data_IF_510068337112
#
_entry.id   IF_510068337112
#
_cell.length_a   1.000
_cell.length_b   1.000
_cell.length_c   1.000
_cell.angle_alpha   90.00
_cell.angle_beta   90.00
_cell.angle_gamma   90.00
#
_symmetry.space_group_name_H-M   'P 1'
#
loop_
_entity.id
_entity.type
_entity.pdbx_description
1 polymer ?
#
# COMPACT_ATOMS: atom_id res chain seq x y z
N UNK A 1 -2.81 21.17 5.66
CA UNK A 1 -2.63 20.21 6.51
C UNK A 1 -2.72 19.24 7.37
N UNK A 2 -4.39 19.12 7.31
CA UNK A 2 -4.94 18.35 7.42
C UNK A 2 -5.05 16.90 6.71
N UNK A 3 -4.32 17.03 5.31
CA UNK A 3 -4.49 15.98 4.11
C UNK A 3 -2.68 15.55 3.99
N UNK A 4 -2.33 16.11 4.93
CA UNK A 4 -0.72 15.27 4.97
C UNK A 4 -1.31 14.32 4.97
N UNK A 5 -0.63 12.99 4.59
CA UNK A 5 -1.10 11.28 4.43
C UNK A 5 -2.12 10.93 4.73
N UNK A 6 -2.80 11.49 4.39
CA UNK A 6 -4.85 10.94 4.43
C UNK A 6 -5.33 11.26 3.01
N UNK A 7 -5.05 12.11 2.43
CA UNK A 7 -5.58 12.52 1.03
C UNK A 7 -4.60 12.95 -0.02
N UNK A 8 -4.39 12.35 -1.33
CA UNK A 8 -3.50 12.09 -1.79
C UNK A 8 -3.65 14.05 -2.56
N UNK A 9 -2.48 14.69 -3.02
CA UNK A 9 -2.44 16.26 -3.22
C UNK A 9 -2.45 16.12 -4.84
N UNK A 10 -2.68 14.87 -5.64
CA UNK A 10 -2.03 14.55 -6.90
C UNK A 10 -3.41 13.81 -7.36
N UNK A 11 -3.64 12.86 -6.62
CA UNK A 11 -5.03 11.57 -8.03
C UNK A 11 -6.49 12.81 -7.06
N UNK A 12 -6.82 13.42 -8.41
CA UNK A 12 -8.20 13.97 -8.68
C UNK A 12 -8.67 14.07 -9.80
N UNK A 13 -9.99 14.02 -10.10
CA UNK A 13 -10.38 14.51 -11.42
C UNK A 13 -9.98 15.27 -12.33
N UNK A 14 -9.86 15.21 -13.85
CA UNK A 14 -9.56 16.65 -14.57
C UNK A 14 -10.73 16.89 -14.76
N UNK A 15 -11.53 18.61 -14.67
CA UNK A 15 -12.39 18.71 -15.27
C UNK A 15 -13.37 19.58 -13.62
N UNK A 16 -14.53 19.66 -14.19
CA UNK A 16 -15.64 20.33 -13.31
C UNK A 16 -15.70 19.94 -11.23
N UNK A 17 -15.09 18.25 -11.69
CA UNK A 17 -15.09 17.76 -10.07
C UNK A 17 -13.53 17.60 -9.69
N UNK A 18 -12.62 18.56 -10.25
CA UNK A 18 -11.22 19.05 -9.44
C UNK A 18 -11.02 18.89 -8.17
N UNK A 19 -10.46 18.36 -7.02
CA UNK A 19 -10.56 18.50 -6.11
C UNK A 19 -11.70 18.29 -5.06
N UNK A 20 -13.11 18.10 -5.89
CA UNK A 20 -14.11 17.38 -4.76
C UNK A 20 -13.97 15.88 -4.74
N UNK A 21 -13.32 15.01 -5.94
CA UNK A 21 -13.18 13.89 -5.74
C UNK A 21 -12.08 13.48 -5.61
N UNK A 22 -11.56 12.70 -4.62
CA UNK A 22 -10.11 12.64 -3.88
C UNK A 22 -10.00 11.16 -3.33
N UNK A 23 -8.57 10.52 -3.37
CA UNK A 23 -7.93 9.29 -3.15
C UNK A 23 -7.52 9.24 -1.83
N UNK A 24 -7.80 8.55 -0.98
CA UNK A 24 -7.13 8.05 0.26
C UNK A 24 -4.86 8.50 -0.24
N UNK A 25 -4.69 8.45 0.46
CA UNK A 25 -2.74 8.02 0.53
C UNK A 25 -2.65 6.65 1.11
N UNK A 26 -1.76 5.85 0.06
CA UNK A 26 -1.21 4.36 0.76
C UNK A 26 -1.48 4.24 1.85
N UNK A 27 -1.52 4.56 3.05
CA UNK A 27 -1.29 4.14 4.38
C UNK A 27 -1.97 4.90 5.32
N UNK A 28 -2.99 5.48 4.80
CA UNK A 28 -4.46 6.15 5.09
C UNK A 28 -4.94 4.75 5.52
N UNK A 29 -6.01 5.04 6.90
CA UNK A 29 -6.92 3.97 7.09
C UNK A 29 -7.95 5.16 8.13
N UNK A 30 -9.07 4.91 7.77
CA UNK A 30 -10.35 5.13 8.48
C UNK A 30 -10.48 4.50 10.01
N UNK A 31 -10.72 5.06 11.10
CA UNK A 31 -10.98 4.62 12.30
C UNK A 31 -12.67 4.03 12.23
N UNK A 32 -12.68 3.42 13.41
CA UNK A 32 -14.14 3.19 13.51
C UNK A 32 -15.19 4.68 14.04
N UNK A 33 -14.85 5.85 14.21
CA UNK A 33 -15.38 7.25 14.27
C UNK A 33 -15.53 7.42 12.46
N UNK A 34 -14.89 7.63 11.44
CA UNK A 34 -14.99 7.67 9.99
C UNK A 34 -13.97 8.68 10.09
N UNK A 35 -13.05 8.81 11.16
CA UNK A 35 -12.28 10.09 10.63
C UNK A 35 -10.37 9.36 10.09
N UNK A 36 -9.80 9.93 8.97
CA UNK A 36 -8.57 9.33 8.37
C UNK A 36 -7.94 9.47 9.54
N UNK A 37 -6.93 8.63 9.26
CA UNK A 37 -5.96 8.59 10.53
C UNK A 37 -4.44 8.24 9.29
N UNK A 38 -3.72 8.28 10.17
CA UNK A 38 -2.21 8.24 9.13
C UNK A 38 -1.18 7.65 10.00
N UNK A 39 -0.26 6.68 9.73
CA UNK A 39 1.00 5.92 10.48
C UNK A 39 2.09 7.08 10.72
N UNK A 40 2.32 6.91 12.05
CA UNK A 40 4.06 7.81 12.58
C UNK A 40 4.81 6.71 13.12
N UNK A 41 5.84 6.58 13.08
CA UNK A 41 6.73 5.65 14.02
C UNK A 41 6.60 6.87 15.13
N UNK A 42 6.68 6.21 16.16
CA UNK A 42 7.02 6.85 17.65
C UNK A 42 8.91 6.93 18.05
N UNK A 43 8.89 7.94 18.29
CA UNK A 43 10.48 8.59 18.96
C UNK A 43 10.60 8.72 19.81
N UNK A 44 11.70 7.84 21.05
CA UNK A 44 11.78 8.26 22.05
C UNK A 44 13.18 8.27 22.70
N UNK A 45 13.57 9.45 23.06
CA UNK A 45 15.13 9.80 23.87
C UNK A 45 15.76 9.93 22.59
N UNK A 46 15.62 10.28 20.87
CA UNK A 46 16.03 10.76 19.85
C UNK A 46 16.39 9.40 19.13
N UNK A 47 15.77 8.21 19.56
CA UNK A 47 15.80 7.19 18.24
C UNK A 47 14.26 6.84 18.12
N UNK A 48 14.20 5.82 16.76
CA UNK A 48 12.65 5.88 16.35
C UNK A 48 12.65 4.17 16.65
N UNK A 49 11.39 4.41 17.25
CA UNK A 49 10.85 2.61 17.43
C UNK A 49 9.77 1.87 16.12
N UNK A 50 10.05 0.72 16.42
CA UNK A 50 9.40 0.35 15.16
C UNK A 50 7.36 0.54 15.70
N UNK A 51 7.71 0.87 16.42
CA UNK A 51 5.97 0.90 17.24
C UNK A 51 5.59 2.02 16.41
N UNK A 52 4.32 1.64 15.72
CA UNK A 52 3.23 2.36 14.60
C UNK A 52 1.97 2.98 14.95
N UNK A 53 1.77 4.28 15.42
CA UNK A 53 0.79 4.94 16.05
C UNK A 53 0.24 6.02 14.75
N UNK A 54 -1.25 5.26 14.76
CA UNK A 54 -1.96 6.09 13.72
C UNK A 54 -3.04 7.62 14.34
N UNK A 55 -2.67 8.41 14.01
CA UNK A 55 -3.14 9.61 14.27
C UNK A 55 -3.78 10.27 13.45
N UNK A 56 -5.17 10.68 14.03
CA UNK A 56 -5.83 11.72 13.62
C UNK A 56 -5.47 13.20 13.52
N UNK A 57 -6.01 13.90 11.82
CA UNK A 57 -5.73 15.39 11.66
C UNK A 57 -5.67 16.57 12.98
N UNK A 58 -6.65 15.97 14.34
CA UNK A 58 -6.39 16.61 14.84
C UNK A 58 -5.77 16.55 16.09
N UNK A 59 -5.38 15.20 16.52
CA UNK A 59 -4.39 15.12 17.42
C UNK A 59 -2.93 15.58 16.74
N UNK A 60 -2.70 15.56 15.29
CA UNK A 60 -1.28 15.51 15.00
C UNK A 60 -0.95 16.97 15.40
N UNK A 61 -1.58 17.86 15.32
CA UNK A 61 -1.38 19.48 16.08
C UNK A 61 -0.49 19.32 17.24
N UNK A 62 -0.45 17.89 17.79
CA UNK A 62 -0.07 18.46 19.28
C UNK A 62 1.59 18.03 19.01
N UNK A 63 1.55 16.79 18.12
CA UNK A 63 2.92 16.15 18.12
C UNK A 63 3.67 17.13 17.02
N UNK A 64 5.29 16.88 17.73
CA UNK A 64 6.34 17.07 16.95
C UNK A 64 7.13 16.13 15.56
N UNK A 65 6.85 15.97 14.58
CA UNK A 65 6.79 15.08 13.36
C UNK A 65 8.45 15.45 12.67
N UNK A 66 8.95 14.47 12.88
CA UNK A 66 10.34 14.60 11.64
C UNK A 66 9.74 13.55 10.80
N UNK A 67 10.51 14.77 9.53
CA UNK A 67 10.57 14.24 7.86
C UNK A 67 10.83 12.50 8.05
N UNK A 68 10.25 11.77 6.88
CA UNK A 68 11.04 10.71 6.94
C UNK A 68 12.56 10.77 5.99
N UNK A 69 12.45 12.06 5.17
CA UNK A 69 14.17 12.10 4.43
C UNK A 69 15.43 12.20 5.80
N UNK A 70 15.12 12.33 6.96
CA UNK A 70 16.12 12.88 8.25
C UNK A 70 16.63 11.44 8.10
N UNK A 71 18.34 11.29 7.90
CA UNK A 71 19.10 10.40 8.24
C UNK A 71 19.21 9.50 9.61
N UNK A 72 19.11 8.53 9.64
CA UNK A 72 19.19 7.88 10.84
C UNK A 72 20.61 6.82 10.97
N UNK A 73 21.21 6.38 11.94
CA UNK A 73 22.62 5.56 11.79
C UNK A 73 21.67 4.06 11.77
N UNK A 74 22.30 3.29 12.30
CA UNK A 74 22.29 1.84 12.64
C UNK A 74 21.14 0.87 13.20
N UNK A 75 21.51 2.36 14.73
CA UNK A 75 20.86 1.66 15.71
C UNK A 75 19.50 2.52 15.72
N UNK A 76 19.59 3.06 14.52
CA UNK A 76 17.57 4.30 14.66
C UNK A 76 17.58 5.49 15.03
N UNK A 77 18.92 5.97 15.37
CA UNK A 77 18.84 7.40 16.12
C UNK A 77 19.34 8.32 15.01
N UNK A 78 18.75 9.34 15.37
CA UNK A 78 19.13 10.58 14.85
C UNK A 78 20.66 10.71 14.49
N UNK A 79 21.06 10.96 13.65
CA UNK A 79 22.80 11.67 13.09
C UNK A 79 22.95 13.13 13.40
N UNK A 80 21.83 14.08 13.06
CA UNK A 80 21.74 15.51 12.77
C UNK A 80 21.18 15.61 14.44
N UNK A 81 21.66 17.07 14.92
CA UNK A 81 21.52 17.56 16.47
C UNK A 81 19.88 18.36 15.60
N UNK A 82 19.63 19.12 14.86
CA UNK A 82 19.00 19.47 14.10
C UNK A 82 18.15 18.90 12.83
N UNK A 83 16.99 18.72 13.01
CA UNK A 83 16.11 17.78 12.23
C UNK A 83 14.75 18.76 11.71
N UNK A 84 14.53 18.31 10.30
CA UNK A 84 13.14 18.91 9.46
C UNK A 84 12.19 18.67 10.43
N UNK A 85 11.20 19.16 10.68
CA UNK A 85 10.07 18.83 11.62
C UNK A 85 8.78 19.69 11.25
N UNK A 86 8.07 18.96 11.13
CA UNK A 86 6.50 19.70 10.56
C UNK A 86 5.97 19.30 12.53
N UNK A 87 5.43 20.94 12.91
CA UNK A 87 4.94 21.29 13.85
C UNK A 87 3.67 22.15 13.93
N UNK A 88 2.36 22.00 14.26
CA UNK A 88 1.09 23.01 13.89
C UNK A 88 1.10 23.66 12.21
N UNK A 89 1.33 22.59 11.16
CA UNK A 89 1.15 23.01 10.32
C UNK A 89 2.19 23.82 9.44
N UNK A 90 3.61 24.08 10.20
CA UNK A 90 4.91 24.76 9.62
C UNK A 90 5.80 23.98 9.66
N UNK A 91 6.67 24.01 8.80
CA UNK A 91 8.41 23.32 8.90
C UNK A 91 9.12 24.10 9.37
N UNK A 92 9.45 23.47 10.49
CA UNK A 92 10.65 24.06 11.35
C UNK A 92 11.97 23.15 11.57
N UNK A 93 12.98 23.71 11.50
CA UNK A 93 14.09 23.11 12.12
C UNK A 93 14.16 22.83 13.95
N UNK A 94 13.98 22.16 14.36
CA UNK A 94 14.03 21.44 15.73
C UNK A 94 15.20 20.41 16.33
N UNK A 95 15.36 20.37 17.01
CA UNK A 95 16.66 19.18 18.36
C UNK A 95 15.46 18.46 18.69
N UNK A 96 16.57 17.24 18.45
CA UNK A 96 16.07 15.55 18.31
C UNK A 96 15.42 15.60 19.67
N UNK A 97 15.38 15.89 20.54
CA UNK A 97 14.99 15.65 21.76
C UNK A 97 13.58 16.46 22.33
N UNK A 98 12.95 17.13 20.68
CA UNK A 98 11.80 17.55 21.13
C UNK A 98 10.56 16.62 19.85
N UNK A 99 11.37 15.54 19.23
CA UNK A 99 10.62 15.25 18.10
C UNK A 99 10.02 14.01 19.08
N UNK A 100 8.60 13.95 18.93
CA UNK A 100 7.63 12.61 19.48
C UNK A 100 7.32 11.66 18.56
N UNK A 101 7.63 12.01 16.92
CA UNK A 101 7.08 11.33 16.20
C UNK A 101 7.90 11.07 14.73
N UNK A 102 7.58 10.13 13.81
CA UNK A 102 8.37 10.74 12.79
C UNK A 102 7.76 9.83 11.40
N UNK A 103 7.81 9.93 10.27
CA UNK A 103 6.94 9.58 9.32
C UNK A 103 7.57 8.50 8.79
N UNK A 104 6.39 7.65 8.34
CA UNK A 104 6.71 5.65 7.90
C UNK A 104 7.54 5.91 6.95
N UNK A 105 7.81 6.74 5.67
CA UNK A 105 8.04 6.59 4.42
C UNK A 105 7.54 8.05 3.51
N UNK A 106 8.41 8.34 2.64
CA UNK A 106 8.06 9.68 1.79
C UNK A 106 6.23 9.13 0.78
N UNK A 107 6.49 7.91 0.59
CA UNK A 107 5.36 7.89 0.06
C UNK A 107 3.67 7.57 0.87
N UNK A 108 3.83 7.94 1.79
CA UNK A 108 3.04 7.97 3.12
C UNK A 108 2.09 9.35 2.36
N UNK A 109 2.35 10.52 1.74
CA UNK A 109 2.14 11.37 1.16
C UNK A 109 0.82 11.00 -0.23
N UNK A 110 1.06 10.39 -0.53
CA UNK A 110 0.58 9.94 -2.13
C UNK A 110 -0.03 8.84 -2.42
N UNK A 111 -0.82 8.60 -3.25
CA UNK A 111 -1.85 7.24 -3.39
C UNK A 111 -1.42 6.09 -3.84
N UNK A 112 -2.05 5.35 -4.27
CA UNK A 112 -1.51 4.44 -4.71
C UNK A 112 -1.15 4.37 -6.49
N UNK A 113 -2.69 5.32 -6.97
CA UNK A 113 -1.68 5.24 -8.31
C UNK A 113 -0.66 6.33 -8.31
N UNK A 114 -0.52 7.49 -7.87
CA UNK A 114 0.80 8.40 -7.37
C UNK A 114 1.85 7.56 -7.37
N UNK A 115 2.05 6.28 -6.41
CA UNK A 115 2.89 6.10 -5.78
C UNK A 115 3.45 5.01 -7.17
N UNK A 116 2.66 4.60 -8.43
CA UNK A 116 3.13 3.93 -9.13
C UNK A 116 4.06 4.88 -10.41
N UNK A 117 4.13 5.99 -10.24
CA UNK A 117 4.68 6.66 -11.51
C UNK A 117 6.50 6.95 -10.83
N UNK A 118 7.10 5.89 -11.60
CA UNK A 118 8.40 5.90 -11.45
C UNK A 118 8.37 7.60 -11.36
N UNK A 119 10.09 7.99 -10.30
CA UNK A 119 10.69 9.55 -10.59
C UNK A 119 9.38 10.78 -10.31
N UNK A 120 8.71 10.38 -9.49
CA UNK A 120 7.46 11.17 -9.10
C UNK A 120 7.96 12.79 -8.64
N UNK A 121 8.99 12.40 -8.21
CA UNK A 121 9.65 13.47 -7.25
C UNK A 121 10.35 14.60 -8.54
N UNK A 122 10.35 14.24 -9.84
CA UNK A 122 11.02 15.26 -10.68
C UNK A 122 10.15 15.25 -11.97
N UNK A 123 9.13 15.16 -11.54
CA UNK A 123 7.80 15.54 -12.34
C UNK A 123 6.58 16.67 -11.58
N UNK A 124 6.58 17.39 -12.49
CA UNK A 124 5.17 18.53 -12.98
C UNK A 124 3.73 18.01 -11.54
N UNK A 125 3.07 18.68 -10.93
CA UNK A 125 2.05 17.96 -10.47
C UNK A 125 0.81 17.89 -11.20
N UNK A 126 1.01 18.98 -12.28
CA UNK A 126 -0.03 18.73 -13.74
C UNK A 126 0.09 17.01 -14.47
N UNK A 127 1.48 17.62 -14.59
CA UNK A 127 1.65 16.12 -15.13
C UNK A 127 1.44 14.86 -14.57
N UNK A 128 1.62 14.76 -13.40
CA UNK A 128 1.64 13.37 -12.35
C UNK A 128 0.49 13.61 -12.10
N UNK A 129 -0.92 14.14 -11.85
CA UNK A 129 -2.22 14.17 -11.82
C UNK A 129 -2.85 13.07 -13.70
N UNK A 130 -2.22 14.12 -14.63
CA UNK A 130 -2.52 13.54 -15.72
C UNK A 130 -2.74 11.97 -15.97
N UNK A 131 -1.29 11.72 -15.17
CA UNK A 131 -0.91 10.14 -15.33
C UNK A 131 -1.09 8.94 -14.84
N UNK A 132 -1.53 9.86 -13.60
CA UNK A 132 -2.41 8.83 -12.77
C UNK A 132 -3.72 8.81 -13.19
N UNK A 133 -4.81 10.03 -13.71
CA UNK A 133 -5.52 9.72 -14.20
C UNK A 133 -5.86 8.38 -15.20
N UNK A 134 -4.60 8.69 -16.42
CA UNK A 134 -4.04 7.69 -17.78
C UNK A 134 -4.09 6.36 -17.31
N UNK A 135 -3.27 6.34 -16.23
CA UNK A 135 -3.28 4.71 -15.72
C UNK A 135 -4.72 3.92 -14.99
N UNK A 136 -5.86 4.72 -14.77
CA UNK A 136 -6.71 3.92 -14.69
C UNK A 136 -7.74 3.39 -15.79
N UNK A 137 -7.59 4.22 -17.12
CA UNK A 137 -7.51 3.79 -18.28
C UNK A 137 -6.76 2.60 -19.32
N UNK A 138 -5.66 2.22 -18.50
CA UNK A 138 -5.20 1.03 -18.91
C UNK A 138 -5.91 0.04 -19.14
N UNK A 139 -5.13 -0.59 -20.59
CA UNK A 139 -5.81 -1.90 -21.33
C UNK A 139 -4.96 -3.13 -21.36
N UNK A 140 -5.08 -4.25 -20.97
CA UNK A 140 -4.04 -5.05 -20.42
C UNK A 140 -3.53 -5.49 -21.72
N UNK A 141 -2.36 -5.99 -21.99
CA UNK A 141 -1.84 -6.27 -23.41
C UNK A 141 -2.21 -7.64 -23.82
N UNK A 142 -1.68 -7.95 -24.99
CA UNK A 142 -1.53 -9.38 -25.45
C UNK A 142 -0.72 -10.46 -24.53
N UNK A 143 0.31 -10.00 -24.48
CA UNK A 143 1.62 -10.55 -23.80
C UNK A 143 1.78 -9.33 -22.33
N UNK A 144 1.62 -9.92 -21.06
CA UNK A 144 2.14 -8.99 -20.47
C UNK A 144 3.36 -8.69 -20.19
N UNK A 145 4.22 -7.78 -19.57
CA UNK A 145 5.88 -7.93 -19.57
C UNK A 145 5.99 -6.81 -18.06
N UNK A 146 6.88 -7.48 -17.16
CA UNK A 146 7.34 -6.62 -16.41
C UNK A 146 7.93 -4.99 -16.66
N UNK A 147 7.44 -4.29 -16.00
CA UNK A 147 8.33 -2.99 -16.69
C UNK A 147 9.29 -2.71 -16.23
N UNK A 148 10.35 -2.53 -17.28
CA UNK A 148 11.76 -1.94 -16.82
C UNK A 148 12.23 -1.14 -15.97
N UNK A 149 10.83 -0.21 -15.73
CA UNK A 149 11.56 0.93 -14.63
C UNK A 149 10.03 1.02 -14.04
N UNK A 150 10.51 0.61 -12.66
CA UNK A 150 9.13 0.64 -11.20
C UNK A 150 9.17 1.05 -9.93
N UNK A 151 8.46 1.25 -9.17
CA UNK A 151 8.80 1.81 -8.36
C UNK A 151 8.73 0.70 -6.58
N UNK A 152 8.93 -0.63 -6.81
CA UNK A 152 8.82 -1.35 -5.95
C UNK A 152 7.12 -1.22 -5.41
N UNK A 153 6.04 -1.05 -6.07
CA UNK A 153 4.48 -1.28 -5.34
C UNK A 153 4.00 -1.92 -6.47
N UNK A 154 4.61 -2.11 -7.80
CA UNK A 154 3.48 -3.31 -8.38
C UNK A 154 3.41 -4.48 -7.73
N UNK A 155 4.29 -5.61 -7.53
CA UNK A 155 3.94 -6.35 -7.03
C UNK A 155 3.30 -6.64 -6.07
N UNK A 156 2.99 -5.27 -4.94
CA UNK A 156 2.09 -5.33 -3.53
C UNK A 156 0.58 -4.91 -4.35
N UNK A 157 0.26 -3.81 -5.16
CA UNK A 157 -0.55 -3.53 -5.96
C UNK A 157 -1.04 -5.09 -6.79
N UNK A 158 -0.76 -5.54 -6.93
CA UNK A 158 -1.06 -6.59 -8.08
C UNK A 158 -1.76 -7.63 -7.57
N UNK A 159 -0.84 -7.99 -5.85
CA UNK A 159 -1.02 -8.99 -4.99
C UNK A 159 -2.72 -8.19 -4.59
N UNK A 160 -3.13 -7.24 -3.64
CA UNK A 160 -3.92 -6.74 -3.28
C UNK A 160 -5.33 -6.32 -4.23
N UNK A 161 -4.78 -6.18 -5.39
CA UNK A 161 -5.67 -5.73 -6.29
C UNK A 161 -7.63 -6.71 -6.53
N UNK A 162 -7.27 -7.70 -5.91
CA UNK A 162 -8.23 -8.32 -5.93
C UNK A 162 -8.47 -9.12 -7.34
N UNK A 163 -7.64 -9.08 -8.62
CA UNK A 163 -7.59 -10.12 -9.82
C UNK A 163 -7.24 -11.21 -9.03
N UNK A 164 -6.61 -11.00 -8.48
CA UNK A 164 -5.50 -13.06 -7.99
C UNK A 164 -6.14 -13.37 -6.82
N UNK A 165 -5.87 -14.73 -7.25
CA UNK A 165 -6.33 -15.35 -5.85
C UNK A 165 -5.41 -15.78 -4.81
N UNK A 166 -5.94 -15.30 -4.01
CA UNK A 166 -4.86 -15.75 -2.71
C UNK A 166 -5.36 -16.59 -1.43
N UNK A 167 -4.07 -17.22 -1.40
CA UNK A 167 -4.24 -18.70 -0.24
C UNK A 167 -5.32 -17.81 1.40
N UNK A 168 -5.94 -18.59 1.41
CA UNK A 168 -6.69 -18.41 2.80
C UNK A 168 -6.23 -18.62 4.13
N UNK A 169 -5.98 -19.89 3.94
CA UNK A 169 -5.12 -20.71 5.14
C UNK A 169 -3.71 -21.57 4.34
N UNK A 170 -2.95 -21.64 5.38
CA UNK A 170 -1.61 -22.02 4.54
C UNK A 170 -1.86 -23.90 4.75
N UNK A 171 -1.15 -24.61 3.85
CA UNK A 171 -1.29 -26.20 3.14
C UNK A 171 -0.27 -26.60 2.50
N UNK A 172 -1.03 -27.48 1.76
CA UNK A 172 0.34 -27.60 0.53
C UNK A 172 -1.21 -28.58 -0.65
N UNK A 173 -0.55 -27.83 -2.00
CA UNK A 173 -1.41 -28.18 -3.51
C UNK A 173 -1.46 -29.57 -3.51
N UNK A 174 -2.75 -29.79 -3.25
CA UNK A 174 -3.23 -31.57 -4.00
C UNK A 174 -3.35 -31.50 -5.53
N UNK A 175 -4.09 -30.98 -5.59
CA UNK A 175 -4.73 -30.77 -7.08
C UNK A 175 -4.25 -29.48 -7.60
N UNK A 176 -3.99 -29.56 -9.01
CA UNK A 176 -4.07 -27.93 -9.73
C UNK A 176 -4.74 -28.84 -11.32
N UNK A 177 -5.88 -28.12 -11.38
CA UNK A 177 -6.64 -27.93 -12.92
C UNK A 177 -6.62 -26.70 -13.30
N UNK A 178 -7.20 -26.02 -14.98
CA UNK A 178 -6.77 -25.35 -15.36
C UNK A 178 -8.03 -24.14 -14.99
N UNK A 179 -9.16 -24.71 -14.52
CA UNK A 179 -9.98 -24.12 -13.82
C UNK A 179 -10.40 -24.12 -11.97
N UNK A 180 -9.61 -24.92 -11.54
CA UNK A 180 -9.69 -24.78 -9.80
C UNK A 180 -8.14 -25.60 -9.00
N UNK A 181 -8.34 -24.53 -8.07
CA UNK A 181 -6.86 -25.54 -7.07
C UNK A 181 -7.38 -25.88 -6.28
N UNK A 182 -7.05 -26.80 -6.03
CA UNK A 182 -7.20 -27.62 -4.50
C UNK A 182 -6.20 -27.81 -3.34
N UNK A 183 -6.41 -27.20 -2.39
CA UNK A 183 -5.36 -27.16 -0.90
C UNK A 183 -5.74 -28.05 -0.04
N UNK A 184 -5.16 -28.51 0.41
CA UNK A 184 -5.06 -29.54 1.80
C UNK A 184 -4.24 -28.65 2.70
N UNK A 185 -5.28 -28.05 3.69
CA UNK A 185 -4.83 -27.36 4.53
C UNK A 185 -4.21 -27.98 6.17
N UNK A 186 -3.12 -27.56 7.04
CA UNK A 186 -2.33 -27.55 7.72
C UNK A 186 -3.50 -28.09 8.87
N UNK A 187 -3.21 -29.45 9.35
CA UNK A 187 -3.89 -29.99 10.80
C UNK A 187 -4.01 -28.96 11.50
N UNK A 188 -3.14 -28.51 11.76
CA UNK A 188 -2.77 -27.41 13.04
C UNK A 188 -3.69 -26.54 12.80
N UNK A 189 -4.27 -25.83 12.04
CA UNK A 189 -5.00 -24.89 11.69
C UNK A 189 -6.74 -24.68 11.31
N UNK A 190 -6.71 -26.01 11.56
CA UNK A 190 -7.96 -26.19 11.40
C UNK A 190 -9.13 -26.30 12.29
N UNK A 191 -9.99 -25.19 12.43
CA UNK A 191 -11.11 -25.32 13.37
C UNK A 191 -11.59 -26.71 13.19
N UNK A 192 -12.61 -27.43 14.53
CA UNK A 192 -13.21 -28.85 14.87
C UNK A 192 -14.65 -28.85 13.47
N UNK A 193 -14.92 -27.38 12.98
CA UNK A 193 -16.07 -26.80 12.09
C UNK A 193 -15.74 -26.73 10.96
N UNK A 194 -14.56 -26.88 10.59
CA UNK A 194 -13.81 -25.73 9.26
C UNK A 194 -13.51 -27.18 8.18
N UNK A 195 -13.51 -26.83 7.02
CA UNK A 195 -13.52 -27.99 5.68
C UNK A 195 -11.69 -28.21 5.95
N UNK A 196 -11.23 -29.31 6.03
CA UNK A 196 -9.79 -29.85 5.65
C UNK A 196 -8.87 -29.23 4.40
N UNK A 197 -10.12 -29.04 3.28
CA UNK A 197 -9.69 -28.53 2.11
C UNK A 197 -10.34 -27.11 1.78
N UNK A 198 -9.25 -26.43 0.89
CA UNK A 198 -10.02 -25.57 0.95
C UNK A 198 -9.73 -25.55 -1.43
N UNK A 199 -10.86 -25.03 -1.54
CA UNK A 199 -10.92 -25.07 -2.99
C UNK A 199 -11.05 -24.24 -3.60
N UNK A 200 -10.45 -23.29 -4.60
CA UNK A 200 -10.29 -22.03 -5.55
C UNK A 200 -10.48 -22.40 -6.47
N UNK A 201 -12.19 -21.53 -7.33
CA UNK A 201 -12.52 -21.25 -8.69
C UNK A 201 -11.89 -20.75 -9.37
N UNK A 202 -10.79 -21.00 -10.25
CA UNK A 202 -10.23 -20.03 -11.47
C UNK A 202 -11.59 -18.94 -12.27
N UNK A 203 -11.50 -18.16 -12.38
CA UNK A 203 -11.64 -17.52 -13.62
C UNK A 203 -11.64 -17.43 -15.20
N UNK A 204 -12.27 -18.03 -15.98
CA UNK A 204 -11.92 -18.58 -17.05
C UNK A 204 -12.48 -17.56 -18.54
N UNK A 205 -11.71 -17.24 -19.21
CA UNK A 205 -12.25 -16.53 -20.32
C UNK A 205 -13.24 -15.60 -20.14
N UNK A 206 -13.68 -15.19 -19.36
CA UNK A 206 -14.79 -14.62 -18.78
C UNK A 206 -14.66 -12.68 -19.40
N UNK A 207 -15.68 -12.28 -20.20
CA UNK A 207 -15.51 -10.82 -20.64
C UNK A 207 -15.96 -9.57 -19.32
N UNK A 208 -14.91 -8.83 -19.39
CA UNK A 208 -15.17 -7.85 -18.08
C UNK A 208 -16.27 -6.34 -18.93
N UNK A 209 -16.59 -5.45 -17.59
CA UNK A 209 -17.57 -4.89 -18.27
C UNK A 209 -16.91 -3.76 -19.07
N UNK A 210 -15.65 -3.41 -19.40
CA UNK A 210 -14.82 -2.97 -20.09
C UNK A 210 -14.62 -3.74 -21.61
N UNK A 211 -15.30 -4.31 -21.39
CA UNK A 211 -14.97 -6.13 -23.00
C UNK A 211 -13.46 -6.16 -22.80
N UNK A 212 -12.89 -6.24 -21.80
CA UNK A 212 -11.64 -7.11 -21.61
C UNK A 212 -11.62 -8.49 -21.78
N UNK A 213 -10.84 -9.36 -21.52
CA UNK A 213 -10.46 -10.62 -21.39
C UNK A 213 -9.99 -11.13 -19.91
N UNK A 214 -10.93 -11.82 -18.88
CA UNK A 214 -10.11 -11.86 -18.01
C UNK A 214 -10.11 -13.54 -18.11
N UNK A 215 -8.78 -13.75 -17.55
CA UNK A 215 -8.12 -15.25 -17.81
C UNK A 215 -7.43 -15.06 -16.32
N UNK A 216 -7.50 -16.11 -15.42
CA UNK A 216 -6.56 -16.56 -14.60
C UNK A 216 -5.81 -17.90 -14.90
N UNK A 217 -4.16 -17.83 -14.42
CA UNK A 217 -3.80 -18.88 -14.75
C UNK A 217 -3.18 -19.64 -13.05
N UNK A 218 -3.13 -20.46 -13.07
CA UNK A 218 -2.76 -20.80 -11.96
C UNK A 218 -0.90 -20.79 -11.91
N UNK A 219 -0.18 -20.13 -10.64
CA UNK A 219 1.01 -20.16 -11.11
C UNK A 219 1.99 -20.99 -10.04
N UNK A 220 0.74 -22.46 -9.22
CA UNK A 220 1.29 -23.35 -8.15
C UNK A 220 1.63 -24.43 -8.98
N UNK A 221 1.89 -25.65 -8.42
CA UNK A 221 2.42 -27.09 -8.83
C UNK A 221 1.57 -27.62 -7.57
N UNK A 222 1.42 -29.27 -8.27
CA UNK A 222 1.01 -29.60 -7.44
C UNK A 222 1.85 -30.42 -6.22
N UNK A 223 1.75 -30.53 -5.20
CA UNK A 223 2.52 -30.69 -4.04
C UNK A 223 4.25 -29.29 -3.10
N UNK A 224 3.71 -28.31 -4.14
CA UNK A 224 3.75 -27.16 -3.39
C UNK A 224 3.38 -26.85 -1.95
N UNK A 225 4.11 -26.42 -1.24
CA UNK A 225 3.73 -25.82 0.57
C UNK A 225 3.37 -24.07 0.32
N UNK A 226 2.50 -23.83 0.58
CA UNK A 226 1.62 -22.37 0.60
C UNK A 226 1.17 -21.92 1.60
N UNK A 227 1.70 -20.42 1.97
CA UNK A 227 1.24 -20.25 3.40
C UNK A 227 0.35 -19.48 2.89
N UNK A 228 -0.66 -18.99 4.30
CA UNK A 228 -1.67 -17.72 4.17
C UNK A 228 -1.06 -16.59 3.78
N UNK A 229 -1.55 -15.81 2.69
CA UNK A 229 -1.74 -15.15 1.70
C UNK A 229 -0.22 -14.82 0.32
N UNK A 230 -0.39 -15.99 0.32
CA UNK A 230 0.27 -16.88 -1.09
C UNK A 230 -0.24 -16.51 -2.16
N UNK A 231 -0.03 -15.82 -3.82
CA UNK A 231 -0.62 -16.07 -4.98
C UNK A 231 -0.21 -17.45 -5.30
N UNK A 232 -1.85 -17.58 -5.86
CA UNK A 232 -2.24 -19.17 -6.35
C UNK A 232 -2.01 -19.01 -8.01
#
# INVERSE_FOLDING_TARGET
>A
PSHYGRVCPIETPEGPNIGLINSLSVYAKVNDFGFIETPYRKVENGKVTDEIQYVSAIEEGEFVIAQASVKLDKNNKFIEELVPVRYRNEFELMTVDRVDLMDVSPQQVVSIAAALIPFLEHDDANRALMGSNMQRQAVPTLSTEAPLVGTGMERLVAQYSGDCIIAKNSGTVEKVDSGKIVIRKNLKEISATDSAVDIYNLIKYTRSNQNTCINQRPIVSEGDKISAGDIL
#
